data_IF_212687415448
#
_entry.id   IF_212687415448
#
_cell.length_a   1.000
_cell.length_b   1.000
_cell.length_c   1.000
_cell.angle_alpha   90.00
_cell.angle_beta   90.00
_cell.angle_gamma   90.00
#
_symmetry.space_group_name_H-M   'P 1'
#
loop_
_entity.id
_entity.type
_entity.pdbx_description
1 polymer ?
#
# COMPACT_ATOMS: atom_id res chain seq x y z
N UNK A 1 -10.09 5.78 -0.30
CA UNK A 1 -11.34 5.61 0.24
C UNK A 1 -10.75 4.92 1.94
N UNK A 2 -11.71 5.30 2.86
CA UNK A 2 -11.57 4.49 4.26
C UNK A 2 -12.35 3.18 4.14
N UNK A 3 -11.84 1.97 4.40
CA UNK A 3 -13.06 0.92 4.35
C UNK A 3 -13.17 0.93 5.82
N UNK A 4 -12.07 0.51 6.84
CA UNK A 4 -12.29 0.54 8.21
C UNK A 4 -11.19 1.50 8.92
N UNK A 5 -11.53 1.85 9.91
CA UNK A 5 -11.22 3.00 10.26
C UNK A 5 -10.49 2.76 11.94
N UNK A 6 -8.99 2.72 11.93
CA UNK A 6 -8.34 2.25 13.00
C UNK A 6 -8.54 3.43 14.21
N UNK A 7 -8.00 2.98 15.36
CA UNK A 7 -7.58 4.16 16.39
C UNK A 7 -6.45 3.70 17.13
N UNK A 8 -5.17 3.15 16.64
CA UNK A 8 -3.99 2.71 17.02
C UNK A 8 -3.16 4.00 16.61
N UNK A 9 -1.48 3.32 16.96
CA UNK A 9 -0.75 4.75 16.30
C UNK A 9 -0.39 5.14 14.83
N UNK A 10 -0.03 6.42 14.97
CA UNK A 10 -0.20 6.30 13.49
C UNK A 10 1.45 6.27 13.10
N UNK A 11 1.94 5.77 11.77
CA UNK A 11 3.19 5.56 11.73
C UNK A 11 3.81 6.96 11.18
N UNK A 12 5.52 7.02 11.82
CA UNK A 12 6.28 7.96 11.05
C UNK A 12 6.89 7.73 9.52
N UNK A 13 7.05 8.21 8.95
CA UNK A 13 7.51 7.71 7.49
C UNK A 13 9.20 7.15 7.86
N UNK A 14 9.70 7.00 9.15
CA UNK A 14 11.01 6.09 9.35
C UNK A 14 10.22 4.81 9.89
N UNK A 15 9.11 4.18 10.20
CA UNK A 15 8.22 3.61 11.07
C UNK A 15 8.16 2.42 10.42
N UNK A 16 8.98 1.19 10.85
CA UNK A 16 8.30 -0.02 10.31
C UNK A 16 6.93 -0.54 10.24
N UNK A 17 6.60 -0.99 9.27
CA UNK A 17 5.07 -1.26 9.17
C UNK A 17 4.78 -2.43 9.09
N UNK A 18 3.85 -3.47 9.73
CA UNK A 18 3.44 -4.67 9.22
C UNK A 18 1.69 -4.15 8.64
N UNK A 19 1.70 -4.98 7.35
CA UNK A 19 0.48 -4.25 6.43
C UNK A 19 0.35 -6.02 5.58
N UNK A 20 -1.20 -6.13 5.62
CA UNK A 20 -1.96 -6.88 4.66
C UNK A 20 -2.15 -6.06 3.60
N UNK A 21 -2.03 -6.61 1.97
CA UNK A 21 -2.39 -5.87 1.13
C UNK A 21 -2.85 -6.73 -0.11
N UNK A 22 -3.48 -5.65 -0.98
CA UNK A 22 -4.13 -6.14 -2.38
C UNK A 22 -3.93 -5.05 -3.17
N UNK A 23 -3.25 -5.31 -4.50
CA UNK A 23 -2.85 -4.11 -5.57
C UNK A 23 -3.83 -4.62 -6.48
N UNK A 24 -4.33 -4.20 -7.34
CA UNK A 24 -5.31 -3.90 -8.84
C UNK A 24 -4.79 -3.24 -9.71
N UNK A 25 -4.88 -3.49 -11.22
CA UNK A 25 -4.88 -2.77 -12.00
C UNK A 25 -6.16 -1.81 -11.69
N UNK A 26 -6.77 -1.21 -13.04
CA UNK A 26 -8.19 -0.14 -12.83
C UNK A 26 -8.92 -1.56 -13.51
N UNK A 27 -8.53 -2.35 -14.46
CA UNK A 27 -9.39 -2.90 -14.93
C UNK A 27 -9.61 -4.32 -13.95
N UNK A 28 -9.71 -4.40 -12.38
CA UNK A 28 -9.22 -4.82 -11.76
C UNK A 28 -8.33 -6.22 -11.98
N UNK A 29 -7.29 -6.80 -12.69
CA UNK A 29 -6.42 -7.87 -12.41
C UNK A 29 -5.63 -7.70 -11.47
N UNK A 30 -5.82 -8.58 -10.53
CA UNK A 30 -4.61 -8.35 -9.15
C UNK A 30 -3.07 -9.31 -9.30
N UNK A 31 -2.10 -7.71 -9.42
CA UNK A 31 -0.73 -8.07 -9.57
C UNK A 31 0.15 -8.52 -8.50
N UNK A 32 0.24 -8.25 -7.32
CA UNK A 32 0.90 -7.97 -5.89
C UNK A 32 -0.79 -8.94 -4.98
N UNK A 33 -0.51 -9.55 -4.12
CA UNK A 33 -1.66 -9.80 -2.77
C UNK A 33 -0.24 -10.49 -1.54
N UNK A 34 -0.50 -9.65 -0.28
CA UNK A 34 0.04 -10.17 1.02
C UNK A 34 -0.84 -11.39 1.24
N UNK A 35 -2.31 -11.51 0.91
CA UNK A 35 -3.28 -12.45 1.27
C UNK A 35 -3.29 -14.03 0.31
N UNK A 36 -2.50 -13.81 -0.88
CA UNK A 36 -2.18 -14.60 -1.53
C UNK A 36 -0.77 -15.66 -0.61
N UNK A 37 -0.19 -14.84 -0.62
CA UNK A 37 1.04 -15.49 0.63
C UNK A 37 1.07 -16.24 1.75
N UNK A 38 -0.28 -15.99 2.55
CA UNK A 38 -1.04 -16.16 3.80
C UNK A 38 -0.33 -15.31 4.53
N UNK A 39 0.48 -14.00 4.11
CA UNK A 39 1.72 -13.67 5.30
C UNK A 39 1.41 -12.48 5.00
N UNK A 40 1.50 -11.87 6.22
CA UNK A 40 1.58 -10.13 6.16
C UNK A 40 3.11 -9.89 5.64
N UNK A 41 3.11 -8.41 5.41
CA UNK A 41 4.07 -7.79 4.54
C UNK A 41 4.92 -6.90 5.53
N UNK A 42 6.38 -6.66 5.70
CA UNK A 42 6.52 -5.86 6.56
C UNK A 42 7.61 -4.87 6.04
N UNK A 43 7.64 -3.65 6.10
CA UNK A 43 7.76 -2.17 5.09
C UNK A 43 8.20 -1.09 6.13
N UNK A 44 9.52 -0.75 5.67
CA UNK A 44 9.77 0.82 6.13
C UNK A 44 8.89 1.99 5.41
N UNK A 45 8.33 2.74 5.96
CA UNK A 45 6.99 3.20 5.31
C UNK A 45 7.50 4.18 4.47
N UNK A 46 9.20 4.83 4.46
CA UNK A 46 9.76 5.30 3.14
C UNK A 46 10.41 4.64 2.39
N UNK A 47 10.44 3.46 2.02
CA UNK A 47 11.26 2.78 1.22
C UNK A 47 10.13 1.41 0.64
N UNK A 48 9.10 2.40 0.23
CA UNK A 48 7.88 2.02 -0.86
C UNK A 48 7.34 3.09 -1.66
N UNK A 49 6.59 2.90 -2.73
CA UNK A 49 6.06 4.02 -3.52
C UNK A 49 5.80 5.17 -2.45
N UNK A 50 5.78 6.39 -2.93
CA UNK A 50 5.44 7.88 -2.39
C UNK A 50 4.00 7.70 -2.06
N UNK A 51 2.73 7.24 -2.67
CA UNK A 51 1.74 6.70 -2.74
C UNK A 51 1.20 6.24 -1.09
N UNK A 52 1.99 4.82 -1.12
CA UNK A 52 2.06 4.96 0.16
C UNK A 52 2.43 5.09 1.20
N UNK A 53 3.81 5.76 1.30
CA UNK A 53 4.11 6.25 2.14
C UNK A 53 3.60 7.83 2.53
N UNK A 54 2.62 8.62 1.79
CA UNK A 54 1.78 9.52 1.78
C UNK A 54 0.98 8.94 3.05
N UNK A 55 0.02 7.60 2.24
CA UNK A 55 -0.99 7.07 2.97
C UNK A 55 -0.75 6.38 4.26
N UNK A 56 0.46 5.54 4.34
CA UNK A 56 1.10 5.06 5.71
C UNK A 56 1.04 6.05 7.06
N UNK A 57 1.17 7.38 6.43
CA UNK A 57 1.96 8.47 7.48
C UNK A 57 0.60 8.89 7.84
N UNK A 58 -0.23 8.16 7.38
CA UNK A 58 -1.75 9.29 8.17
C UNK A 58 -2.89 8.25 8.63
N UNK A 59 -2.20 6.76 8.32
CA UNK A 59 -3.36 5.95 9.19
C UNK A 59 -2.98 5.15 10.28
N UNK A 60 -3.93 4.99 11.37
CA UNK A 60 -4.07 5.04 12.21
C UNK A 60 -4.35 3.29 12.63
N UNK A 61 -2.70 2.71 13.13
CA UNK A 61 -2.95 1.01 13.36
C UNK A 61 -4.50 0.57 13.40
N UNK A 62 -4.58 -0.56 12.97
CA UNK A 62 -6.25 -1.10 12.89
C UNK A 62 -7.14 -0.63 11.59
N UNK A 63 -6.33 0.46 10.74
CA UNK A 63 -7.47 0.65 9.84
C UNK A 63 -7.04 0.43 8.60
N UNK A 64 -8.38 0.20 7.43
CA UNK A 64 -7.77 -0.64 6.39
C UNK A 64 -8.49 0.61 5.30
N UNK A 65 -7.86 1.06 4.42
CA UNK A 65 -7.63 1.88 3.31
C UNK A 65 -7.86 1.68 2.12
N UNK A 66 -8.51 1.76 0.62
CA UNK A 66 -8.42 1.51 -0.54
C UNK A 66 -7.95 2.92 -1.50
N UNK A 67 -6.19 2.32 -1.57
CA UNK A 67 -5.61 3.70 -2.22
C UNK A 67 -5.85 3.47 -3.99
N UNK A 68 -6.52 4.85 -4.03
CA UNK A 68 -5.76 5.08 -6.11
C UNK A 68 -4.95 5.84 -6.09
N UNK A 69 -3.90 5.45 -6.67
CA UNK A 69 -2.38 5.82 -6.55
C UNK A 69 -1.98 6.33 -7.93
N UNK A 70 -2.13 7.66 -8.49
CA UNK A 70 -1.60 7.70 -9.93
C UNK A 70 -0.24 7.63 -10.20
N UNK A 71 0.23 6.87 -11.35
CA UNK A 71 1.17 6.59 -11.61
C UNK A 71 2.57 7.67 -11.36
N UNK A 72 2.63 8.83 -11.24
CA UNK A 72 3.14 9.64 -10.34
C UNK A 72 4.30 9.23 -9.12
N UNK A 73 2.81 9.15 -8.13
CA UNK A 73 3.03 8.19 -7.09
C UNK A 73 3.37 6.87 -6.89
N UNK A 74 3.02 6.09 -8.02
CA UNK A 74 3.51 4.80 -8.15
C UNK A 74 4.91 4.18 -8.80
N UNK A 75 5.02 3.71 -9.96
CA UNK A 75 6.12 3.29 -10.29
C UNK A 75 6.41 4.18 -12.09
N UNK A 76 5.49 5.47 -12.03
CA UNK A 76 6.18 6.66 -13.03
C UNK A 76 5.73 5.89 -14.05
N UNK A 77 7.10 6.01 -15.21
CA UNK A 77 7.05 5.90 -16.74
C UNK A 77 7.89 4.34 -16.65
N UNK A 78 8.38 3.68 -15.17
CA UNK A 78 9.11 2.65 -15.31
C UNK A 78 7.90 1.38 -15.10
N UNK A 79 9.04 0.28 -16.26
CA UNK A 79 8.07 -1.14 -16.30
C UNK A 79 8.43 -1.80 -15.31
N UNK A 80 7.69 -1.75 -14.43
CA UNK A 80 7.83 -3.12 -13.53
C UNK A 80 7.46 -4.78 -13.31
N UNK A 81 7.29 -5.19 -14.34
CA UNK A 81 7.02 -6.28 -14.86
C UNK A 81 5.69 -6.74 -16.06
N UNK A 82 4.97 -7.90 -16.27
CA UNK A 82 4.34 -8.30 -17.28
C UNK A 82 3.21 -7.49 -16.67
N UNK A 83 2.55 -7.31 -15.75
CA UNK A 83 1.51 -6.59 -15.48
C UNK A 83 1.15 -5.11 -15.49
N UNK A 84 2.19 -4.48 -15.00
CA UNK A 84 2.56 -2.98 -14.70
C UNK A 84 2.83 -2.17 -15.82
N UNK A 85 2.21 -1.99 -16.42
CA UNK A 85 2.72 -1.13 -17.97
C UNK A 85 2.91 0.63 -17.41
N UNK A 86 4.13 1.24 -17.88
CA UNK A 86 4.44 2.81 -17.71
C UNK A 86 2.92 3.35 -17.32
N UNK A 87 3.04 4.55 -16.88
CA UNK A 87 1.70 5.74 -16.43
C UNK A 87 0.40 4.90 -15.86
N UNK A 88 0.85 3.30 -15.15
CA UNK A 88 -0.52 2.81 -14.77
C UNK A 88 -0.62 3.26 -13.36
N UNK A 89 -2.49 4.10 -13.01
CA UNK A 89 -2.76 3.88 -12.06
C UNK A 89 -3.21 2.47 -11.45
N UNK A 90 -2.42 2.75 -9.51
CA UNK A 90 -3.00 1.46 -9.06
C UNK A 90 -3.72 1.25 -8.01
N UNK A 91 -4.81 0.56 -7.85
CA UNK A 91 -5.62 0.29 -6.57
C UNK A 91 -5.08 -0.31 -5.46
N UNK A 92 -4.66 0.09 -4.41
CA UNK A 92 -4.11 -0.95 -3.29
C UNK A 92 -4.76 -0.71 -2.11
N UNK A 93 -5.77 -1.65 -2.08
CA UNK A 93 -6.45 -2.20 -0.12
C UNK A 93 -5.31 -2.26 0.58
N UNK A 94 -5.22 -1.46 1.80
CA UNK A 94 -4.00 -1.65 2.29
C UNK A 94 -4.63 -1.94 4.22
N UNK A 95 -4.32 -2.58 4.63
CA UNK A 95 -4.60 -2.83 6.06
C UNK A 95 -3.21 -2.71 7.17
N UNK A 96 -3.57 -1.87 7.83
CA UNK A 96 -2.28 -1.44 9.05
C UNK A 96 -2.26 -2.32 10.07
N UNK A 97 -1.94 -2.83 10.07
CA UNK A 97 -1.93 -4.21 11.21
C UNK A 97 -0.84 -3.67 12.55
N UNK A 98 0.45 -3.45 12.60
CA UNK A 98 0.96 -2.24 13.23
C UNK A 98 2.15 -2.19 12.78
N UNK A 99 2.72 -1.20 14.06
CA UNK A 99 4.26 -0.59 13.87
C UNK A 99 5.03 -1.26 14.25
N UNK A 100 5.88 -1.47 13.81
CA UNK A 100 7.28 -2.57 14.34
C UNK A 100 8.43 -1.96 14.93
N UNK A 101 9.06 -2.02 16.03
CA UNK A 101 9.87 -1.42 16.78
C UNK A 101 11.58 -2.10 16.30
#
# INVERSE_FOLDING_TARGET
KIITKGNGAVPADSSKVKVNYKGTLIDGTEFDSSYKRNEPATFRANQVIKGWTEALTMMPVGSKWELYIPYDLAYGSRETGSQIKPFSTLIFEVELLGIEK
#
